data_IF_396563885765
#
_entry.id   IF_396563885765
#
_cell.length_a   1.000
_cell.length_b   1.000
_cell.length_c   1.000
_cell.angle_alpha   90.00
_cell.angle_beta   90.00
_cell.angle_gamma   90.00
#
_symmetry.space_group_name_H-M   'P 1'
#
loop_
_entity.id
_entity.type
_entity.pdbx_description
1 polymer ?
#
# COMPACT_ATOMS: atom_id res chain seq x y z
N UNK A 1 4.63 4.63 -12.48
CA UNK A 1 5.18 3.96 -10.76
C UNK A 1 4.31 3.50 -10.26
N UNK A 2 4.53 2.64 -9.44
CA UNK A 2 3.75 1.68 -8.57
C UNK A 2 3.63 1.42 -7.13
N UNK A 3 2.79 2.13 -6.90
CA UNK A 3 2.63 1.94 -5.43
C UNK A 3 1.93 0.38 -4.87
N UNK A 4 3.12 -0.10 -3.78
CA UNK A 4 2.62 -1.58 -2.88
C UNK A 4 1.50 -0.39 -2.32
N UNK A 5 0.73 -1.24 -2.12
CA UNK A 5 -0.40 -1.25 -0.96
C UNK A 5 -0.01 -2.46 0.30
N UNK A 6 -0.62 -1.84 1.12
CA UNK A 6 -0.77 -2.63 2.55
C UNK A 6 -0.65 -3.98 2.60
N UNK A 7 -2.04 -5.17 1.86
CA UNK A 7 -2.15 -6.29 1.23
C UNK A 7 -0.91 -6.55 0.45
N UNK A 8 -0.32 -6.20 -0.42
CA UNK A 8 0.93 -6.55 -0.79
C UNK A 8 2.17 -6.90 -0.27
N UNK A 9 2.37 -6.04 0.69
CA UNK A 9 3.60 -5.66 1.73
C UNK A 9 3.77 -6.88 2.68
N UNK A 10 2.46 -7.36 3.02
CA UNK A 10 1.79 -7.82 4.22
C UNK A 10 1.97 -9.39 3.60
N UNK A 11 1.79 -9.29 2.31
CA UNK A 11 1.79 -10.86 1.39
C UNK A 11 2.91 -11.01 1.34
N UNK A 12 4.04 -10.52 0.68
CA UNK A 12 5.62 -10.63 1.03
C UNK A 12 6.45 -10.85 2.06
N UNK A 13 5.69 -10.24 3.44
CA UNK A 13 6.13 -10.17 4.97
C UNK A 13 5.94 -12.05 5.29
N UNK A 14 4.85 -12.68 4.53
CA UNK A 14 4.56 -14.05 4.62
C UNK A 14 6.13 -15.31 5.04
N UNK A 15 5.75 -16.13 5.69
CA UNK A 15 6.96 -17.17 5.89
C UNK A 15 6.77 -17.91 4.06
N UNK A 16 5.63 -17.97 3.36
CA UNK A 16 5.50 -18.50 2.39
C UNK A 16 4.75 -17.75 1.58
N UNK A 17 4.75 -16.64 0.43
CA UNK A 17 4.30 -15.77 -0.46
C UNK A 17 3.90 -16.51 -1.35
N UNK A 18 2.95 -15.77 -1.53
CA UNK A 18 1.83 -16.31 -2.88
C UNK A 18 2.99 -16.13 -4.07
N UNK A 19 3.28 -17.48 -4.56
CA UNK A 19 4.28 -17.49 -6.04
C UNK A 19 3.98 -16.32 -7.29
N UNK A 20 2.77 -16.09 -7.52
CA UNK A 20 2.33 -15.12 -8.46
C UNK A 20 2.71 -13.75 -7.71
N UNK A 21 2.57 -13.27 -6.25
CA UNK A 21 2.94 -11.87 -5.70
C UNK A 21 4.75 -11.39 -6.29
N UNK A 22 4.93 -12.61 -5.86
CA UNK A 22 6.80 -12.61 -5.86
C UNK A 22 7.24 -13.01 -7.35
N UNK A 23 6.77 -13.48 -7.96
CA UNK A 23 6.66 -13.25 -9.55
C UNK A 23 6.88 -11.95 -10.41
N UNK A 24 5.48 -11.38 -9.89
CA UNK A 24 5.07 -10.07 -10.54
C UNK A 24 5.74 -9.39 -9.97
N UNK A 25 5.97 -9.22 -8.30
CA UNK A 25 7.14 -8.01 -7.84
C UNK A 25 8.61 -8.31 -9.00
N UNK A 26 9.28 -9.24 -8.70
CA UNK A 26 10.44 -10.00 -9.89
C UNK A 26 10.41 -9.47 -11.16
N UNK A 27 9.71 -9.13 -11.23
CA UNK A 27 8.88 -8.28 -13.16
C UNK A 27 9.25 -7.00 -13.23
N UNK A 28 9.04 -6.40 -11.99
CA UNK A 28 9.21 -4.84 -11.91
C UNK A 28 10.55 -4.23 -11.49
N UNK A 29 10.74 -2.95 -12.26
CA UNK A 29 12.26 -2.42 -12.11
C UNK A 29 11.99 -1.62 -10.59
N UNK A 30 12.87 -1.98 -9.89
CA UNK A 30 12.94 -1.73 -8.00
C UNK A 30 12.60 -0.23 -8.54
N UNK A 31 13.16 0.47 -9.09
CA UNK A 31 13.22 2.19 -9.49
C UNK A 31 11.63 2.68 -9.74
N UNK A 32 10.79 2.00 -10.18
CA UNK A 32 9.08 2.43 -10.46
C UNK A 32 8.51 1.78 -9.21
N UNK A 33 8.92 1.28 -8.33
CA UNK A 33 7.95 0.92 -7.01
C UNK A 33 8.25 2.09 -5.68
N UNK A 34 7.25 2.09 -5.37
CA UNK A 34 6.89 3.30 -4.18
C UNK A 34 6.38 2.00 -2.84
N UNK A 35 6.44 2.53 -1.84
CA UNK A 35 5.28 2.31 -0.59
C UNK A 35 4.80 4.02 -0.30
N UNK A 36 3.57 3.79 0.54
CA UNK A 36 3.23 4.81 1.40
C UNK A 36 4.06 4.76 2.83
N UNK A 37 3.90 5.96 3.42
CA UNK A 37 3.94 6.06 5.01
C UNK A 37 2.39 5.77 5.60
N UNK A 38 1.52 5.59 5.11
CA UNK A 38 0.42 5.18 5.76
C UNK A 38 0.53 3.34 5.94
N UNK A 39 0.55 2.68 4.59
CA UNK A 39 1.11 1.14 4.87
C UNK A 39 2.09 1.33 5.69
N UNK A 40 3.32 1.81 5.65
CA UNK A 40 3.75 1.27 6.86
C UNK A 40 3.13 1.54 8.41
N UNK A 41 2.59 2.25 8.68
CA UNK A 41 1.45 2.55 9.70
C UNK A 41 0.90 1.65 10.00
N UNK A 42 0.27 1.18 8.94
CA UNK A 42 -0.95 -0.05 9.16
C UNK A 42 -0.14 -1.50 9.48
N UNK A 43 1.35 -1.46 8.69
CA UNK A 43 1.75 -3.05 9.26
C UNK A 43 2.57 -2.41 10.71
N UNK A 44 3.22 -1.84 11.25
CA UNK A 44 3.23 -1.24 12.84
C UNK A 44 2.23 -1.39 13.54
N UNK A 45 0.86 -0.92 13.28
CA UNK A 45 0.03 -1.37 13.73
C UNK A 45 -0.52 -2.43 14.01
N UNK A 46 -0.49 -3.40 12.88
CA UNK A 46 -0.61 -5.00 12.81
C UNK A 46 0.33 -5.50 13.71
N UNK A 47 1.83 -5.07 13.42
CA UNK A 47 2.60 -5.74 14.34
C UNK A 47 2.37 -5.36 15.64
N UNK A 48 2.06 -4.34 16.85
CA UNK A 48 2.19 -3.39 17.93
C UNK A 48 0.81 -4.80 18.27
N UNK A 49 0.11 -5.01 17.72
CA UNK A 49 -1.27 -5.65 17.89
C UNK A 49 -1.05 -7.24 18.48
N UNK A 50 0.20 -7.64 18.10
CA UNK A 50 0.38 -8.99 18.55
C UNK A 50 1.18 -9.41 20.17
N UNK A 51 0.65 -10.15 20.54
CA UNK A 51 1.20 -10.07 22.21
C UNK A 51 2.77 -9.96 21.94
N UNK A 52 3.88 -9.69 22.86
CA UNK A 52 4.81 -9.79 23.45
C UNK A 52 5.65 -11.02 22.68
N UNK A 53 7.07 -11.14 22.47
CA UNK A 53 7.63 -12.21 22.16
C UNK A 53 8.39 -12.06 20.72
N UNK A 54 9.34 -13.51 20.54
CA UNK A 54 9.89 -13.31 19.33
C UNK A 54 9.21 -13.00 17.64
N UNK A 55 8.08 -13.48 17.91
CA UNK A 55 7.08 -13.59 16.07
C UNK A 55 7.03 -11.79 16.30
N UNK A 56 6.58 -10.88 16.96
CA UNK A 56 6.23 -9.52 16.69
C UNK A 56 7.84 -9.07 16.79
N UNK A 57 8.82 -9.28 17.39
CA UNK A 57 9.79 -8.82 17.83
C UNK A 57 10.53 -8.92 15.98
N UNK A 58 10.58 -10.34 15.36
CA UNK A 58 10.88 -10.36 14.17
C UNK A 58 9.99 -9.81 13.05
N UNK A 59 8.79 -9.91 13.09
CA UNK A 59 8.55 -8.84 12.23
C UNK A 59 8.48 -7.23 12.31
N UNK A 60 8.63 -6.85 13.52
CA UNK A 60 9.24 -5.07 13.37
C UNK A 60 10.53 -5.24 13.01
N UNK A 61 11.52 -6.28 13.02
CA UNK A 61 12.38 -6.06 12.48
C UNK A 61 12.51 -6.39 10.92
N UNK A 62 11.66 -6.94 10.22
CA UNK A 62 11.46 -6.86 8.97
C UNK A 62 10.71 -5.95 8.49
N UNK A 63 9.82 -5.47 8.94
CA UNK A 63 9.33 -4.17 8.84
C UNK A 63 10.47 -2.82 8.58
N UNK A 64 10.90 -2.71 9.74
CA UNK A 64 12.10 -1.83 9.33
C UNK A 64 13.28 -2.10 8.45
N UNK A 65 13.79 -3.27 8.19
CA UNK A 65 14.10 -3.43 6.81
C UNK A 65 14.06 -3.40 5.74
N UNK A 66 12.38 -3.38 5.54
CA UNK A 66 11.73 -3.68 4.22
C UNK A 66 11.16 -1.65 3.89
N UNK A 67 11.03 -1.01 4.93
CA UNK A 67 10.75 0.17 4.75
C UNK A 67 12.00 1.54 5.02
N UNK A 68 12.85 0.95 5.69
CA UNK A 68 13.88 2.13 6.35
C UNK A 68 14.86 1.84 5.49
N UNK A 69 15.31 0.18 4.93
CA UNK A 69 16.29 -0.02 4.02
C UNK A 69 16.04 -0.23 2.64
N UNK A 70 15.00 -1.19 2.22
CA UNK A 70 14.81 -1.42 0.88
C UNK A 70 14.24 -0.55 0.47
N UNK A 71 12.84 0.05 0.87
CA UNK A 71 12.12 1.40 0.11
C UNK A 71 12.83 3.06 0.55
N UNK A 72 13.82 2.77 1.29
CA UNK A 72 14.72 4.15 1.67
C UNK A 72 14.82 5.09 0.57
N UNK A 73 14.42 6.30 0.68
CA UNK A 73 13.74 7.45 -0.07
C UNK A 73 12.45 7.13 -1.23
N UNK A 74 11.69 6.09 -1.39
CA UNK A 74 11.16 5.58 -2.01
C UNK A 74 9.27 5.47 -1.39
N UNK A 75 9.44 5.81 -0.05
CA UNK A 75 8.28 6.22 1.10
C UNK A 75 7.84 7.38 0.61
N UNK A 76 6.40 7.17 0.05
CA UNK A 76 5.25 8.47 -0.63
C UNK A 76 4.81 9.20 1.06
N UNK A 77 4.70 10.52 1.16
CA UNK A 77 4.04 10.53 2.42
C UNK A 77 2.28 11.23 1.82
N UNK A 78 1.54 11.48 3.06
CA UNK A 78 0.36 12.45 2.43
C UNK A 78 0.75 14.17 2.49
N UNK A 79 1.16 14.42 1.67
CA UNK A 79 1.53 16.12 1.38
C UNK A 79 0.10 16.77 1.12
N UNK A 80 0.06 18.16 1.29
CA UNK A 80 -0.94 18.90 1.36
C UNK A 80 -1.46 18.99 -0.52
N UNK A 81 -0.51 19.17 -1.16
CA UNK A 81 -0.65 18.23 -2.13
C UNK A 81 -2.04 17.10 -2.76
N UNK A 82 -1.74 16.04 -1.88
CA UNK A 82 -2.48 15.18 -2.22
C UNK A 82 -4.12 15.61 -1.22
N UNK A 83 -4.44 16.68 -0.74
CA UNK A 83 -5.48 16.75 0.65
C UNK A 83 -6.70 17.57 -0.32
N UNK A 84 -6.91 17.82 -1.29
CA UNK A 84 -7.94 18.09 -2.58
C UNK A 84 -7.97 16.66 -3.07
N UNK A 85 -7.40 16.04 -4.04
CA UNK A 85 -7.80 14.83 -4.75
C UNK A 85 -8.28 14.28 -3.15
N UNK A 86 -7.66 13.99 -1.98
CA UNK A 86 -8.66 13.03 -1.09
C UNK A 86 -9.87 13.53 -0.85
N UNK A 87 -10.23 15.00 -0.84
CA UNK A 87 -11.24 15.46 -0.22
C UNK A 87 -12.71 15.51 -1.54
N UNK A 88 -11.81 15.39 -2.70
CA UNK A 88 -12.66 15.31 -3.80
C UNK A 88 -13.46 13.26 -3.99
N UNK A 89 -12.22 12.97 -3.73
CA UNK A 89 -12.75 11.28 -4.23
C UNK A 89 -13.72 10.98 -2.61
N UNK A 90 -13.55 11.14 -1.58
CA UNK A 90 -14.16 11.02 -0.44
C UNK A 90 -15.45 11.35 -0.66
N UNK A 91 -15.91 12.41 -0.89
CA UNK A 91 -17.33 13.20 -1.19
C UNK A 91 -17.81 12.94 -2.12
N UNK A 92 -17.30 11.95 -3.52
CA UNK A 92 -17.71 11.63 -4.15
C UNK A 92 -18.07 10.07 -4.21
N UNK A 93 -17.83 9.21 -3.12
CA UNK A 93 -17.64 8.07 -2.48
C UNK A 93 -19.14 8.22 -1.30
N UNK A 94 -18.85 9.48 -0.95
CA UNK A 94 -19.80 9.56 -0.13
C UNK A 94 -21.27 9.45 -0.66
N UNK A 95 -21.46 10.19 -1.38
CA UNK A 95 -22.47 10.54 -2.42
C UNK A 95 -23.12 9.16 -3.40
N UNK A 96 -22.42 8.65 -3.78
CA UNK A 96 -22.45 7.29 -4.29
C UNK A 96 -22.71 6.20 -3.23
N UNK A 97 -22.86 6.75 -2.12
CA UNK A 97 -23.43 5.79 -1.04
C UNK A 97 -22.38 4.18 -0.51
N UNK A 98 -21.14 4.50 -1.07
CA UNK A 98 -20.09 3.74 -0.69
C UNK A 98 -18.70 4.32 -0.30
N UNK A 99 -19.12 4.70 1.07
CA UNK A 99 -17.93 5.37 1.69
C UNK A 99 -16.49 4.94 1.63
N UNK A 100 -15.20 5.46 1.42
CA UNK A 100 -14.43 5.27 1.45
C UNK A 100 -13.38 5.15 2.61
N UNK A 101 -12.99 4.19 3.16
CA UNK A 101 -11.85 3.96 4.36
C UNK A 101 -11.12 5.43 4.59
N UNK A 102 -10.69 6.02 5.31
CA UNK A 102 -10.16 7.29 5.29
C UNK A 102 -8.31 6.98 4.90
N UNK A 103 -7.77 5.66 5.08
CA UNK A 103 -6.46 5.52 4.61
C UNK A 103 -6.16 4.94 2.83
N UNK A 104 -7.30 4.63 2.58
CA UNK A 104 -7.31 3.93 1.05
C UNK A 104 -7.83 5.38 0.80
N UNK A 105 -8.39 6.25 0.89
CA UNK A 105 -8.60 7.16 0.28
C UNK A 105 -7.22 8.14 0.18
N UNK A 106 -6.62 8.86 1.22
CA UNK A 106 -5.34 9.05 1.23
C UNK A 106 -4.11 8.12 0.48
N UNK A 107 -4.44 6.89 0.54
CA UNK A 107 -3.46 6.15 -0.88
C UNK A 107 -4.03 6.35 -2.47
N UNK A 108 -4.84 6.80 -2.44
CA UNK A 108 -5.29 7.07 -3.55
C UNK A 108 -5.25 8.34 -4.16
N UNK A 109 -5.42 9.23 -2.95
CA UNK A 109 -4.93 10.56 -3.03
C UNK A 109 -3.65 10.93 -3.91
N UNK A 110 -2.91 9.75 -3.11
CA UNK A 110 -0.91 9.82 -3.35
C UNK A 110 -0.86 9.18 -4.68
N UNK A 111 -1.73 8.24 -4.95
CA UNK A 111 -1.40 7.73 -6.02
C UNK A 111 -1.39 8.49 -7.22
N UNK A 112 -2.91 9.25 -7.44
CA UNK A 112 -3.59 10.57 -8.80
C UNK A 112 -2.62 11.75 -8.14
N UNK A 113 -2.39 12.04 -7.77
CA UNK A 113 -0.80 13.24 -7.65
C UNK A 113 0.26 12.95 -8.32
N UNK A 114 0.82 11.45 -7.95
CA UNK A 114 1.77 10.86 -8.58
C UNK A 114 1.39 10.33 -10.09
N UNK A 115 0.64 10.28 -10.08
CA UNK A 115 0.20 9.62 -11.62
C UNK A 115 0.84 8.30 -11.72
N UNK A 116 0.33 7.65 -10.18
CA UNK A 116 0.68 6.21 -10.02
C UNK A 116 -0.33 5.14 -10.05
N UNK A 117 0.00 3.79 -10.19
CA UNK A 117 -0.84 2.72 -10.04
C UNK A 117 -0.79 2.09 -9.27
N UNK A 118 -1.65 1.50 -8.25
CA UNK A 118 -1.83 0.75 -6.79
C UNK A 118 -1.75 -0.74 -7.30
N UNK A 119 -0.94 -1.09 -6.71
CA UNK A 119 -0.88 -2.76 -6.96
C UNK A 119 -1.47 -3.25 -5.42
N UNK A 120 -2.36 -3.38 -5.65
CA UNK A 120 -3.33 -3.80 -4.27
C UNK A 120 -4.38 -5.35 -5.05
N UNK A 121 -4.96 -5.98 -3.83
CA UNK A 121 -6.12 -6.82 -3.92
C UNK A 121 -7.14 -6.25 -3.31
N UNK A 122 -7.38 -4.99 -2.64
CA UNK A 122 -8.85 -3.96 -2.45
C UNK A 122 -9.34 -3.54 -3.23
N UNK A 123 -10.50 -4.43 -3.78
CA UNK A 123 -11.58 -4.13 -4.29
C UNK A 123 -11.76 -2.91 -4.13
N UNK A 124 -11.90 -1.99 -2.58
CA UNK A 124 -13.08 -0.89 -2.53
C UNK A 124 -11.96 0.54 -3.26
N UNK A 125 -10.75 0.45 -3.91
CA UNK A 125 -10.26 1.06 -4.61
C UNK A 125 -10.75 0.76 -6.20
N UNK A 126 -11.28 0.53 -6.36
CA UNK A 126 -12.00 0.18 -7.68
C UNK A 126 -12.57 1.17 -8.89
N UNK A 127 -12.98 2.35 -7.51
CA UNK A 127 -14.15 3.23 -7.62
C UNK A 127 -12.85 4.83 -7.70
N UNK A 128 -12.07 4.55 -7.69
CA UNK A 128 -11.30 5.48 -6.84
C UNK A 128 -10.26 6.56 -8.32
N UNK A 129 -10.59 6.11 -9.42
CA UNK A 129 -9.98 7.22 -10.70
C UNK A 129 -9.03 6.77 -10.89
N UNK A 130 -8.00 5.55 -9.95
CA UNK A 130 -6.52 5.31 -10.05
C UNK A 130 -6.50 3.85 -10.96
N UNK A 131 -5.03 3.51 -11.39
CA UNK A 131 -5.25 2.81 -12.46
C UNK A 131 -4.66 1.15 -11.03
N UNK A 132 -5.45 0.27 -11.32
CA UNK A 132 -5.01 -0.94 -10.07
C UNK A 132 -4.37 -2.29 -10.68
N UNK A 133 -3.42 -2.47 -9.94
CA UNK A 133 -3.13 -3.78 -10.53
C UNK A 133 -3.27 -4.59 -9.35
N UNK A 134 -3.86 -5.73 -9.89
CA UNK A 134 -3.87 -7.01 -8.78
C UNK A 134 -2.72 -8.41 -9.72
N UNK A 135 -1.31 -8.23 -8.31
CA UNK A 135 -0.78 -8.96 -8.42
C UNK A 135 -0.84 -10.42 -8.15
N UNK A 136 -1.66 -11.06 -7.61
CA UNK A 136 -2.34 -12.53 -7.92
C UNK A 136 -2.99 -12.47 -8.65
N UNK A 137 -3.92 -11.89 -9.65
CA UNK A 137 -4.18 -12.08 -11.01
C UNK A 137 -3.44 -12.61 -11.85
N UNK A 138 -2.15 -11.77 -11.95
CA UNK A 138 -1.12 -11.66 -13.24
C UNK A 138 -0.63 -13.28 -13.20
N UNK A 139 -0.39 -14.23 -14.08
CA UNK A 139 -0.25 -15.48 -14.74
C UNK A 139 1.20 -15.79 -14.60
#
# INVERSE_FOLDING_TARGET
>A
MIILDTHVLSELMRPEPAASVVRWMNAQPLSALRVTALSYAEILLGIASLPDGQRRDQLAEQAEGLFLKDFAGRILCFEPAAAPAYAALAAQRRQAGQPLGAVEGMIAAIAHVHGAAIATRNSDLGSCGVPLIDPWAVP
#
